data_IF_857255393079
#
_entry.id   IF_857255393079
#
_cell.length_a   1.000
_cell.length_b   1.000
_cell.length_c   1.000
_cell.angle_alpha   90.00
_cell.angle_beta   90.00
_cell.angle_gamma   90.00
#
_symmetry.space_group_name_H-M   'P 1'
#
loop_
_entity.id
_entity.type
_entity.pdbx_description
1 polymer ?
#
# COMPACT_ATOMS: atom_id res chain seq x y z
N UNK A 1 9.07 -4.06 -3.66
CA UNK A 1 8.11 -4.59 -4.50
C UNK A 1 7.09 -3.42 -5.12
N UNK A 2 6.61 -3.28 -6.70
CA UNK A 2 5.60 -2.41 -6.87
C UNK A 2 4.62 -1.94 -5.82
N UNK A 3 4.48 -0.91 -6.14
CA UNK A 3 3.03 -0.37 -4.84
C UNK A 3 1.55 -1.17 -5.42
N UNK A 4 1.64 -1.23 -6.15
CA UNK A 4 0.06 -1.63 -6.44
C UNK A 4 0.00 -3.08 -6.48
N UNK A 5 1.14 -3.43 -6.13
CA UNK A 5 1.39 -5.39 -6.07
C UNK A 5 1.30 -5.57 -4.50
N UNK A 6 2.02 -4.62 -3.81
CA UNK A 6 2.08 -4.27 -2.61
C UNK A 6 0.66 -4.00 -1.83
N UNK A 7 0.14 -3.38 -2.10
CA UNK A 7 -1.37 -2.64 -1.87
C UNK A 7 -2.36 -3.72 -1.59
N UNK A 8 -2.20 -4.79 -2.69
CA UNK A 8 -2.55 -6.19 -3.29
C UNK A 8 -2.37 -6.85 -2.05
N UNK A 9 -1.01 -6.99 -2.25
CA UNK A 9 -0.79 -8.54 -1.04
C UNK A 9 -1.05 -8.28 0.45
N UNK A 10 -0.85 -7.39 0.86
CA UNK A 10 -1.02 -6.51 2.30
C UNK A 10 -2.45 -6.47 2.92
N UNK A 11 -3.27 -6.63 1.55
CA UNK A 11 -4.97 -6.73 1.71
C UNK A 11 -5.43 -5.46 1.81
N UNK A 12 -4.26 -4.04 1.71
CA UNK A 12 -4.96 -2.70 1.91
C UNK A 12 -6.39 -2.37 1.13
N UNK A 13 -6.01 -2.44 -0.18
CA UNK A 13 -6.62 -2.74 -1.17
C UNK A 13 -6.93 -4.08 -2.11
N UNK A 14 -7.84 -4.61 -1.63
CA UNK A 14 -8.38 -5.57 -2.73
C UNK A 14 -8.14 -6.46 -4.04
N UNK A 15 -8.19 -5.31 -4.67
CA UNK A 15 -8.66 -5.72 -6.74
C UNK A 15 -7.03 -4.72 -6.48
N UNK A 16 -5.98 -5.23 -7.55
CA UNK A 16 -4.71 -4.39 -7.39
C UNK A 16 -5.16 -3.39 -8.77
N UNK A 17 -6.37 -3.45 -9.80
CA UNK A 17 -6.84 -2.27 -10.57
C UNK A 17 -7.20 -0.83 -10.36
N UNK A 18 -8.00 -1.38 -8.61
CA UNK A 18 -8.58 -0.53 -7.72
C UNK A 18 -7.23 0.24 -7.03
N UNK A 19 -6.35 -0.70 -6.91
CA UNK A 19 -4.89 -0.18 -6.13
C UNK A 19 -4.25 1.19 -7.63
N UNK A 20 -4.19 0.81 -8.56
CA UNK A 20 -3.79 1.45 -9.71
C UNK A 20 -4.35 2.44 -9.91
N UNK A 21 -5.74 2.88 -10.12
CA UNK A 21 -6.78 3.81 -9.75
C UNK A 21 -6.30 4.96 -8.63
N UNK A 22 -6.18 4.09 -7.68
CA UNK A 22 -5.79 5.07 -6.54
C UNK A 22 -4.12 5.42 -6.71
N UNK A 23 -3.62 5.17 -7.09
CA UNK A 23 -2.11 5.72 -7.43
C UNK A 23 -1.97 6.74 -8.88
N UNK A 24 -2.94 6.71 -9.77
CA UNK A 24 -3.10 7.25 -10.47
C UNK A 24 -4.22 8.41 -10.30
N UNK A 25 -5.34 8.62 -9.27
CA UNK A 25 -5.84 9.40 -9.06
C UNK A 25 -5.00 10.40 -7.19
N UNK A 26 -4.30 10.11 -7.51
CA UNK A 26 -2.97 10.95 -6.42
C UNK A 26 -3.52 10.58 -5.01
N UNK A 27 -4.16 9.57 -4.62
CA UNK A 27 -4.93 9.26 -3.27
C UNK A 27 -4.02 8.06 -2.53
N UNK A 28 -2.74 7.72 -2.89
CA UNK A 28 -1.80 7.20 -2.52
C UNK A 28 -0.50 7.54 -2.56
N UNK A 29 0.06 8.17 -0.97
CA UNK A 29 1.31 9.06 -0.53
C UNK A 29 2.20 7.79 -0.04
N UNK A 30 3.47 8.08 -0.83
CA UNK A 30 4.51 7.06 0.22
C UNK A 30 5.83 8.60 0.45
N UNK A 31 5.96 8.28 1.33
CA UNK A 31 6.28 9.16 2.40
C UNK A 31 6.16 10.36 1.79
N UNK A 32 4.97 10.92 2.59
CA UNK A 32 4.32 12.37 2.37
C UNK A 32 4.26 12.70 0.73
N UNK A 33 4.71 11.56 -0.32
CA UNK A 33 4.60 12.51 -1.63
C UNK A 33 3.85 11.22 -2.43
N UNK A 34 2.82 11.95 -3.43
CA UNK A 34 1.86 11.16 -4.21
C UNK A 34 2.88 10.18 -5.07
N UNK A 35 2.56 8.67 -5.39
CA UNK A 35 3.25 7.71 -5.62
C UNK A 35 2.46 7.14 -6.69
N UNK A 36 3.44 6.81 -7.74
CA UNK A 36 2.62 6.23 -9.30
C UNK A 36 2.63 4.84 -8.47
N UNK A 37 2.15 3.99 -9.13
CA UNK A 37 1.56 2.81 -9.34
C UNK A 37 2.74 1.89 -9.33
N UNK A 38 3.85 2.47 -10.07
CA UNK A 38 5.12 1.25 -10.09
C UNK A 38 5.90 1.66 -9.80
N UNK A 39 5.71 2.54 -8.52
CA UNK A 39 6.87 2.96 -7.52
C UNK A 39 7.07 1.83 -6.42
N UNK A 40 8.46 1.38 -6.00
CA UNK A 40 9.08 0.71 -5.54
C UNK A 40 8.91 1.05 -4.19
N UNK A 41 7.99 0.33 -3.46
CA UNK A 41 8.25 0.00 -2.04
C UNK A 41 9.44 -0.52 -0.98
N UNK A 42 9.56 0.00 -0.11
CA UNK A 42 11.03 -0.36 0.79
C UNK A 42 10.29 -0.14 2.13
N UNK A 43 10.68 -1.14 3.06
CA UNK A 43 10.43 -1.79 4.05
C UNK A 43 10.63 -0.19 4.88
N UNK A 44 9.77 0.28 6.23
CA UNK A 44 10.06 1.45 6.86
C UNK A 44 9.93 2.76 5.91
N UNK A 45 9.03 1.99 4.89
CA UNK A 45 8.01 3.58 4.06
C UNK A 45 7.13 3.45 4.49
N UNK A 46 6.79 4.89 4.57
CA UNK A 46 5.06 5.11 5.49
C UNK A 46 4.19 5.29 4.14
N UNK A 47 3.03 4.56 3.71
CA UNK A 47 1.79 4.70 2.68
C UNK A 47 0.72 4.95 3.60
N UNK A 48 0.08 6.18 3.13
CA UNK A 48 -1.20 6.76 3.50
C UNK A 48 -2.17 6.66 2.03
N UNK A 49 -2.98 6.57 2.48
CA UNK A 49 -4.10 5.87 1.26
C UNK A 49 -5.35 6.58 1.94
N UNK A 50 -6.13 7.64 0.49
CA UNK A 50 -7.21 8.47 1.10
C UNK A 50 -8.29 7.84 0.90
N UNK A 51 -9.04 6.68 1.37
CA UNK A 51 -10.36 6.00 1.05
C UNK A 51 -11.27 7.28 1.37
N UNK A 52 -12.04 8.18 0.44
CA UNK A 52 -13.17 9.05 0.21
C UNK A 52 -13.11 9.89 1.69
N UNK A 53 -14.07 9.32 3.03
CA UNK A 53 -13.92 10.06 4.15
C UNK A 53 -12.94 9.33 5.12
N UNK A 54 -12.16 8.46 4.90
CA UNK A 54 -10.82 8.16 5.63
C UNK A 54 -9.44 8.27 5.28
N UNK A 55 -8.49 8.85 6.08
CA UNK A 55 -7.01 8.22 5.76
C UNK A 55 -6.92 7.48 6.54
N UNK A 56 -6.07 6.23 5.89
CA UNK A 56 -5.18 5.40 6.34
C UNK A 56 -4.22 5.31 5.98
N UNK A 57 -3.22 5.24 7.32
CA UNK A 57 -1.78 5.59 7.65
C UNK A 57 -1.21 4.43 7.99
N UNK A 58 -0.27 3.79 7.16
CA UNK A 58 0.61 2.58 7.28
C UNK A 58 1.97 2.55 7.32
N UNK A 59 2.76 1.85 7.97
CA UNK A 59 4.58 1.94 8.08
C UNK A 59 4.42 0.22 7.48
N UNK A 60 5.46 0.37 6.42
CA UNK A 60 5.52 -1.21 5.66
C UNK A 60 6.92 -1.96 6.70
N UNK A 61 6.78 -2.85 7.66
CA UNK A 61 7.32 -3.66 7.63
C UNK A 61 8.24 -4.75 7.22
N UNK A 62 7.21 -5.07 6.36
CA UNK A 62 7.54 -6.25 5.27
C UNK A 62 7.30 -6.32 4.07
N UNK A 63 8.24 -7.01 3.12
CA UNK A 63 7.58 -7.34 1.77
C UNK A 63 7.97 -8.42 1.22
N UNK A 64 6.61 -9.03 0.87
CA UNK A 64 7.28 -10.32 0.54
C UNK A 64 6.00 -10.68 -0.54
N UNK A 65 6.62 -11.38 -1.41
CA UNK A 65 5.77 -11.59 -3.19
C UNK A 65 3.90 -12.53 -3.04
N UNK A 66 4.39 -13.17 -1.99
CA UNK A 66 2.84 -13.62 -1.84
C UNK A 66 2.92 -14.03 -0.29
N UNK A 67 1.65 -14.21 0.08
CA UNK A 67 1.22 -13.86 1.82
C UNK A 67 -0.15 -14.97 1.72
N UNK A 68 -0.36 -15.39 2.72
CA UNK A 68 -1.48 -16.17 3.70
C UNK A 68 -2.43 -15.02 4.01
N UNK A 69 -3.79 -14.97 4.06
CA UNK A 69 -4.23 -14.46 4.97
C UNK A 69 -3.94 -13.23 6.40
N UNK A 70 -3.44 -14.63 6.71
CA UNK A 70 -2.78 -13.84 8.29
C UNK A 70 -1.80 -13.63 8.37
N UNK A 71 -0.84 -13.78 7.59
CA UNK A 71 0.92 -13.42 7.38
C UNK A 71 0.54 -11.97 6.88
N UNK A 72 -0.54 -11.17 6.00
CA UNK A 72 -0.65 -9.89 4.95
C UNK A 72 -0.80 -8.85 6.48
N UNK A 73 -0.98 -9.66 7.98
CA UNK A 73 -1.18 -8.32 8.70
C UNK A 73 0.33 -7.94 9.34
N UNK A 74 1.16 -8.89 9.14
CA UNK A 74 2.40 -8.91 9.49
C UNK A 74 3.21 -7.87 9.00
N UNK A 75 2.55 -7.43 7.64
CA UNK A 75 3.56 -6.38 6.71
C UNK A 75 3.56 -5.20 6.99
N UNK A 76 2.56 -4.80 7.33
CA UNK A 76 2.56 -3.64 8.40
C UNK A 76 1.56 -3.21 9.28
N UNK A 77 2.30 -1.64 10.06
CA UNK A 77 1.45 -1.64 11.14
C UNK A 77 0.31 -0.01 10.79
N UNK A 78 -0.30 0.05 11.13
CA UNK A 78 -1.20 1.30 11.21
C UNK A 78 -0.80 2.19 12.29
N UNK A 79 -0.77 3.59 11.37
CA UNK A 79 -0.39 4.62 12.02
C UNK A 79 -1.22 5.36 12.88
#
# INVERSE_FOLDING_TARGET
MRLDKYLKVSRLIKRRTVANEACDAGRVLVNDKPAKASCEVKVGDTIEIAFGTKNVKVEVLDIVETTKKEEAKDMFKYL
#
